data_IF_583729631453
#
_entry.id   IF_583729631453
#
_cell.length_a   1.000
_cell.length_b   1.000
_cell.length_c   1.000
_cell.angle_alpha   90.00
_cell.angle_beta   90.00
_cell.angle_gamma   90.00
#
_symmetry.space_group_name_H-M   'P 1'
#
loop_
_entity.id
_entity.type
_entity.pdbx_description
1 polymer ?
#
# COMPACT_ATOMS: atom_id res chain seq x y z
N UNK A 1 10.23 -8.19 -19.48
CA UNK A 1 10.77 -7.52 -17.97
C UNK A 1 8.95 -7.23 -17.74
N UNK A 2 8.80 -7.21 -16.47
CA UNK A 2 7.74 -7.20 -15.59
C UNK A 2 7.76 -5.69 -15.29
N UNK A 3 6.35 -5.15 -15.45
CA UNK A 3 6.18 -3.54 -14.99
C UNK A 3 5.67 -3.68 -13.76
N UNK A 4 6.35 -2.53 -13.27
CA UNK A 4 6.51 -2.16 -11.42
C UNK A 4 4.79 -1.47 -11.21
N UNK A 5 4.44 -1.91 -10.28
CA UNK A 5 3.57 -1.09 -9.45
C UNK A 5 3.93 -0.76 -7.95
N UNK A 6 3.39 0.24 -7.40
CA UNK A 6 4.21 0.94 -6.31
C UNK A 6 2.73 0.70 -5.32
N UNK A 7 3.28 -0.18 -3.93
CA UNK A 7 2.13 -0.39 -3.25
C UNK A 7 1.92 0.54 -2.03
N UNK A 8 1.70 1.39 -1.64
CA UNK A 8 1.86 2.15 -0.17
C UNK A 8 0.90 1.60 0.59
N UNK A 9 1.74 1.07 1.72
CA UNK A 9 0.40 0.88 2.95
C UNK A 9 1.43 0.88 4.22
N UNK A 10 0.68 0.97 5.06
CA UNK A 10 0.89 1.09 6.66
C UNK A 10 0.34 -0.17 7.81
N UNK A 11 0.89 0.28 9.13
CA UNK A 11 -0.04 -0.53 9.96
C UNK A 11 -1.53 -0.24 10.12
N UNK A 12 -2.15 -0.99 10.49
CA UNK A 12 -3.53 -1.23 10.41
C UNK A 12 -4.36 -0.55 9.46
N UNK A 13 -3.54 -1.14 7.94
CA UNK A 13 -4.11 -0.90 6.46
C UNK A 13 -5.45 -2.14 6.19
N UNK A 14 -6.30 -1.72 5.81
CA UNK A 14 -7.84 -2.90 5.78
C UNK A 14 -6.76 -4.14 4.86
N UNK A 15 -7.56 -5.24 5.45
CA UNK A 15 -7.04 -6.12 4.68
C UNK A 15 -7.23 -6.91 3.61
N UNK A 16 -8.40 -6.53 3.28
CA UNK A 16 -8.66 -6.98 1.96
C UNK A 16 -7.81 -5.53 0.37
N UNK A 17 -7.75 -4.50 1.27
CA UNK A 17 -7.56 -3.34 0.65
C UNK A 17 -6.38 -3.79 -0.18
N UNK A 18 -5.17 -4.42 0.96
CA UNK A 18 -3.87 -4.53 1.18
C UNK A 18 -3.78 -6.11 0.14
N UNK A 19 -4.49 -7.11 0.78
CA UNK A 19 -4.18 -8.73 0.14
C UNK A 19 -4.63 -8.86 -1.22
N UNK A 20 -5.71 -8.39 -1.46
CA UNK A 20 -6.50 -8.53 -3.12
C UNK A 20 -5.51 -7.93 -3.91
N UNK A 21 -5.73 -6.38 -3.93
CA UNK A 21 -4.79 -5.99 -4.84
C UNK A 21 -3.50 -6.42 -5.13
N UNK A 22 -2.47 -7.03 -4.06
CA UNK A 22 -1.36 -7.12 -4.20
C UNK A 22 -1.42 -8.71 -5.01
N UNK A 23 -2.28 -9.23 -4.97
CA UNK A 23 -2.52 -10.54 -5.54
C UNK A 23 -2.88 -10.61 -6.77
N UNK A 24 -3.94 -10.07 -7.20
CA UNK A 24 -4.86 -9.40 -8.17
C UNK A 24 -3.42 -9.10 -9.07
N UNK A 25 -2.74 -7.79 -8.53
CA UNK A 25 -2.10 -7.70 -9.81
C UNK A 25 -0.48 -7.99 -10.38
N UNK A 26 -0.23 -9.18 -8.87
CA UNK A 26 0.79 -10.13 -8.99
C UNK A 26 0.38 -11.27 -9.74
N UNK A 27 -0.83 -11.65 -9.86
CA UNK A 27 -1.74 -12.91 -11.10
C UNK A 27 -1.58 -12.01 -12.21
N UNK A 28 -1.34 -10.60 -12.57
CA UNK A 28 -1.48 -10.55 -14.03
C UNK A 28 0.00 -10.05 -14.59
N UNK A 29 0.63 -10.41 -13.78
CA UNK A 29 2.10 -10.04 -14.09
C UNK A 29 3.05 -8.86 -13.89
N UNK A 30 2.42 -8.17 -13.00
CA UNK A 30 3.19 -6.86 -12.46
C UNK A 30 3.98 -7.48 -11.20
N UNK A 31 5.30 -6.73 -11.38
CA UNK A 31 5.90 -6.60 -9.99
C UNK A 31 5.41 -5.96 -8.66
N UNK A 32 4.38 -6.26 -8.22
CA UNK A 32 4.04 -5.29 -7.10
C UNK A 32 5.63 -4.98 -5.78
N UNK A 33 5.55 -3.99 -5.57
CA UNK A 33 6.76 -3.58 -4.56
C UNK A 33 6.04 -2.93 -3.57
N UNK A 34 5.51 -3.65 -2.36
CA UNK A 34 5.09 -3.23 -1.28
C UNK A 34 5.88 -2.32 -0.18
N UNK A 35 5.34 -1.23 0.24
CA UNK A 35 6.35 -0.51 1.09
C UNK A 35 5.47 0.25 2.24
N UNK A 36 6.01 0.45 3.06
CA UNK A 36 5.43 1.26 4.84
C UNK A 36 6.36 2.37 4.74
N UNK A 37 6.26 3.77 5.54
CA UNK A 37 7.30 4.86 5.97
C UNK A 37 8.04 3.91 7.01
N UNK A 38 9.45 4.47 7.20
CA UNK A 38 10.19 3.77 8.16
C UNK A 38 10.40 2.31 8.52
N UNK A 39 10.04 1.91 6.94
CA UNK A 39 10.24 0.14 7.34
C UNK A 39 10.97 -0.57 5.51
N UNK A 40 11.09 -1.93 5.81
CA UNK A 40 12.44 -2.19 4.89
C UNK A 40 11.59 -3.76 4.05
N UNK A 41 12.14 -4.40 3.04
CA UNK A 41 11.93 -5.48 2.68
C UNK A 41 11.75 -6.30 3.75
N UNK A 42 10.82 -7.52 3.85
CA UNK A 42 10.68 -8.46 4.95
C UNK A 42 10.72 -7.58 6.15
N UNK A 43 10.30 -6.68 6.44
CA UNK A 43 9.72 -6.18 7.85
C UNK A 43 8.27 -6.36 7.16
N UNK A 44 7.20 -6.09 8.31
CA UNK A 44 5.57 -6.75 8.49
C UNK A 44 4.84 -5.38 8.43
N UNK A 45 3.80 -5.39 8.05
CA UNK A 45 2.59 -4.48 8.34
C UNK A 45 1.59 -5.33 9.03
N UNK A 46 0.59 -4.72 10.13
CA UNK A 46 -0.31 -5.42 10.44
C UNK A 46 -1.52 -4.81 9.70
N UNK A 47 -2.20 -6.01 9.48
CA UNK A 47 -3.87 -5.30 8.42
C UNK A 47 -4.68 -5.19 9.50
N UNK A 48 -5.91 -4.88 9.57
CA UNK A 48 -6.78 -4.87 10.25
C UNK A 48 -8.38 -5.55 9.03
N UNK A 49 -9.25 -6.38 10.00
CA UNK A 49 -10.33 -6.57 9.23
C UNK A 49 -11.51 -5.94 9.72
N UNK A 50 -12.07 -4.91 8.93
CA UNK A 50 -13.55 -4.21 9.58
C UNK A 50 -14.64 -5.27 9.36
N UNK A 51 -15.38 -5.06 10.56
CA UNK A 51 -16.66 -5.89 10.54
C UNK A 51 -17.75 -5.09 9.71
N UNK A 52 -18.19 -6.33 9.46
CA UNK A 52 -19.11 -6.15 7.90
C UNK A 52 -20.82 -6.58 8.59
N UNK A 53 -20.50 -7.05 9.60
CA UNK A 53 -21.85 -7.74 10.35
C UNK A 53 -22.54 -6.36 11.03
N UNK A 54 -23.71 -6.03 10.73
CA UNK A 54 -25.11 -5.16 11.04
C UNK A 54 -24.93 -3.85 10.61
N UNK A 55 -25.06 -3.03 11.86
CA UNK A 55 -25.20 -1.34 11.17
C UNK A 55 -23.51 -1.15 11.66
N UNK A 56 -23.37 -0.41 10.57
CA UNK A 56 -21.98 1.02 10.85
C UNK A 56 -21.94 1.18 11.89
N UNK A 57 -20.56 0.56 12.68
CA UNK A 57 -19.58 0.69 13.90
C UNK A 57 -18.29 0.73 13.27
N UNK A 58 -17.35 1.37 13.84
CA UNK A 58 -15.91 1.42 13.78
C UNK A 58 -15.52 0.14 14.63
N UNK A 59 -15.43 -1.09 13.96
CA UNK A 59 -14.47 -2.29 14.45
C UNK A 59 -13.45 -2.60 13.91
N UNK A 60 -12.58 -3.24 14.06
CA UNK A 60 -10.97 -3.81 13.62
C UNK A 60 -11.43 -5.07 14.40
N UNK A 61 -10.73 -5.81 13.48
CA UNK A 61 -10.61 -7.54 13.68
C UNK A 61 -8.78 -7.69 13.67
N UNK A 62 -8.23 -8.07 14.11
CA UNK A 62 -7.18 -8.65 13.94
C UNK A 62 -6.88 -9.64 12.48
N UNK A 63 -6.04 -8.73 11.89
CA UNK A 63 -5.89 -9.33 10.10
C UNK A 63 -4.52 -9.91 10.28
N UNK A 64 -3.43 -9.96 9.13
CA UNK A 64 -1.95 -10.83 8.83
C UNK A 64 -1.28 -9.86 9.23
N UNK A 65 0.16 -10.61 8.90
CA UNK A 65 1.02 -9.61 9.19
C UNK A 65 1.71 -9.74 7.79
N UNK A 66 1.14 -8.63 7.01
CA UNK A 66 1.14 -8.58 5.70
C UNK A 66 2.93 -8.14 5.46
N UNK A 67 3.60 -9.15 4.69
CA UNK A 67 5.13 -8.69 4.23
C UNK A 67 5.61 -7.99 3.22
N UNK A 68 6.14 -6.74 3.56
CA UNK A 68 6.78 -5.63 2.70
C UNK A 68 7.68 -6.35 1.97
N UNK A 69 7.78 -5.89 0.22
CA UNK A 69 8.55 -6.48 -0.28
C UNK A 69 9.51 -5.74 -1.23
N UNK A 70 10.01 -4.58 -0.65
CA UNK A 70 10.85 -3.50 -1.34
C UNK A 70 10.76 -2.27 0.05
N UNK A 71 11.88 -1.76 -0.07
CA UNK A 71 12.35 -0.75 1.07
C UNK A 71 11.70 0.58 0.29
N UNK A 72 10.90 1.34 1.42
CA UNK A 72 10.50 2.47 1.62
C UNK A 72 11.30 3.71 0.64
N UNK A 73 12.49 3.78 1.52
CA UNK A 73 13.81 4.76 1.31
C UNK A 73 14.24 4.68 0.12
N UNK A 74 14.10 3.66 -0.84
CA UNK A 74 15.16 3.10 -1.87
C UNK A 74 13.55 3.28 -2.85
N UNK A 75 12.61 3.96 -2.76
CA UNK A 75 11.77 4.49 -3.84
C UNK A 75 11.74 5.26 -4.72
N UNK A 76 12.03 5.14 -6.21
CA UNK A 76 12.10 6.10 -7.36
C UNK A 76 10.79 5.70 -7.60
N UNK A 77 9.99 6.75 -7.99
CA UNK A 77 8.74 6.80 -8.35
C UNK A 77 9.16 6.57 -10.24
N UNK A 78 10.30 6.74 -11.05
CA UNK A 78 10.15 6.39 -12.21
C UNK A 78 10.56 5.10 -13.01
N UNK A 79 10.71 4.02 -11.33
CA UNK A 79 9.98 2.46 -11.70
C UNK A 79 8.96 1.99 -11.99
N UNK A 80 8.22 2.98 -11.63
CA UNK A 80 6.82 2.46 -11.10
C UNK A 80 5.94 2.91 -12.16
N UNK A 81 5.19 2.13 -13.34
CA UNK A 81 3.95 2.54 -13.80
C UNK A 81 2.28 2.92 -13.23
N UNK A 82 2.36 3.05 -11.99
CA UNK A 82 1.15 2.89 -10.82
C UNK A 82 1.32 3.03 -9.52
N UNK A 83 0.33 3.60 -9.40
CA UNK A 83 0.80 4.16 -7.73
C UNK A 83 -0.82 3.24 -7.18
N UNK A 84 -1.04 2.17 -5.93
CA UNK A 84 -2.11 2.12 -5.38
C UNK A 84 -1.74 2.26 -3.89
N UNK A 85 -2.52 2.92 -2.85
CA UNK A 85 -2.39 3.36 -1.58
C UNK A 85 -3.68 2.45 -1.45
N UNK A 86 -3.23 1.65 0.31
CA UNK A 86 -4.76 0.64 0.44
C UNK A 86 -5.35 2.28 1.50
N UNK A 87 -6.26 1.61 2.05
CA UNK A 87 -7.07 2.00 2.91
C UNK A 87 -7.50 1.43 4.46
N UNK A 88 -8.46 1.90 4.86
CA UNK A 88 -7.89 1.27 7.14
C UNK A 88 -7.76 2.91 7.27
N UNK A 89 -7.18 2.65 8.41
CA UNK A 89 -6.02 3.53 9.64
C UNK A 89 -5.13 4.01 9.07
N UNK A 90 -4.48 3.32 7.98
CA UNK A 90 -3.28 3.38 7.55
C UNK A 90 -2.70 4.71 6.99
N UNK A 91 -3.83 5.22 6.62
CA UNK A 91 -3.56 6.64 5.20
C UNK A 91 -3.95 7.61 6.17
N UNK A 92 -4.78 7.47 7.24
CA UNK A 92 -4.59 9.24 8.21
C UNK A 92 -3.08 9.12 8.84
N UNK A 93 -2.19 8.61 9.34
CA UNK A 93 -0.52 8.92 9.37
C UNK A 93 0.10 9.15 8.61
N UNK A 94 -0.07 7.76 7.71
CA UNK A 94 1.19 8.10 6.50
C UNK A 94 0.74 9.41 5.52
N UNK A 95 -0.15 9.88 5.11
CA UNK A 95 -0.10 10.85 5.02
C UNK A 95 0.56 12.65 5.65
N UNK A 96 0.70 12.68 6.41
CA UNK A 96 1.95 13.17 7.26
C UNK A 96 3.17 12.96 6.96
N UNK A 97 3.24 12.02 6.27
CA UNK A 97 4.76 11.61 5.77
C UNK A 97 5.21 12.26 4.90
N UNK A 98 6.25 13.03 4.58
CA UNK A 98 6.70 14.52 3.82
C UNK A 98 6.72 13.89 2.22
N UNK A 99 7.37 12.50 2.46
CA UNK A 99 8.08 11.38 0.84
C UNK A 99 6.57 10.88 0.75
N UNK A 100 5.68 10.56 1.28
CA UNK A 100 4.68 10.21 1.04
C UNK A 100 3.67 11.25 -0.20
N UNK A 101 3.70 12.46 0.47
CA UNK A 101 2.82 13.16 -0.45
C UNK A 101 4.07 13.70 -1.38
N UNK A 102 4.93 14.09 -1.47
CA UNK A 102 5.90 13.92 -2.97
C UNK A 102 6.00 12.63 -4.08
N UNK A 103 5.82 11.35 -3.61
CA UNK A 103 5.40 10.13 -4.14
C UNK A 103 4.08 10.01 -5.04
N UNK A 104 2.93 10.52 -4.26
CA UNK A 104 1.88 10.91 -4.81
C UNK A 104 1.80 11.86 -5.73
N UNK A 105 2.66 13.29 -5.67
CA UNK A 105 2.82 14.55 -6.23
C UNK A 105 3.66 13.66 -7.80
N UNK A 106 4.25 13.19 -7.54
CA UNK A 106 5.44 12.80 -8.67
C UNK A 106 4.53 11.48 -9.73
N UNK A 107 3.58 10.99 -9.20
CA UNK A 107 2.82 10.04 -9.76
C UNK A 107 1.58 10.71 -11.05
N UNK A 108 1.14 11.84 -10.34
CA UNK A 108 0.32 12.44 -11.12
C UNK A 108 1.01 13.51 -11.64
N UNK A 109 2.28 14.19 -11.73
CA UNK A 109 2.62 14.77 -12.70
C UNK A 109 3.53 14.22 -13.70
N UNK A 110 3.65 12.93 -13.53
CA UNK A 110 3.97 12.00 -14.71
C UNK A 110 2.83 11.62 -15.82
N UNK A 111 1.80 11.77 -14.71
CA UNK A 111 0.13 11.13 -15.64
C UNK A 111 0.31 9.95 -15.55
N UNK A 112 0.80 9.07 -14.40
CA UNK A 112 0.25 7.66 -13.83
C UNK A 112 -0.64 7.51 -13.26
N UNK A 113 -1.28 5.98 -13.46
CA UNK A 113 -2.47 5.70 -12.59
C UNK A 113 -2.34 5.33 -11.06
N UNK A 114 -3.56 6.20 -10.21
CA UNK A 114 -3.15 5.71 -9.05
C UNK A 114 -4.40 5.91 -8.50
N UNK A 115 -4.62 5.05 -7.57
CA UNK A 115 -5.45 4.38 -6.71
C UNK A 115 -5.76 4.20 -5.45
#
# INVERSE_FOLDING_TARGET
MSKKILLLCGDFTEDYETMVPFQALSMLGYQVDAVCPDKKAGDTVATAIHDFLGKQTYTELTGHNFALTADFDAVDTADYVGLFITGGRAPEYIRLNPRVLEIVKEFFAANKPVA
#
